data_IF_616185847821
#
_entry.id   IF_616185847821
#
_cell.length_a   1.000
_cell.length_b   1.000
_cell.length_c   1.000
_cell.angle_alpha   90.00
_cell.angle_beta   90.00
_cell.angle_gamma   90.00
#
_symmetry.space_group_name_H-M   'P 1'
#
loop_
_entity.id
_entity.type
_entity.pdbx_description
1 polymer ?
#
# COMPACT_ATOMS: atom_id res chain seq x y z
N UNK A 1 -11.74 -42.06 4.13
CA UNK A 1 -10.76 -41.30 3.51
C UNK A 1 -12.09 -41.23 1.81
N UNK A 2 -12.39 -42.43 1.61
CA UNK A 2 -13.03 -42.80 0.75
C UNK A 2 -14.87 -42.29 1.03
N UNK A 3 -15.31 -42.46 2.12
CA UNK A 3 -16.49 -42.11 3.06
C UNK A 3 -16.61 -40.89 2.69
N UNK A 4 -16.06 -40.02 2.93
CA UNK A 4 -15.86 -38.60 2.61
C UNK A 4 -15.71 -37.86 1.64
N UNK A 5 -14.96 -38.49 0.60
CA UNK A 5 -15.14 -38.52 -0.84
C UNK A 5 -16.30 -38.83 -1.60
N UNK A 6 -17.12 -39.70 -1.01
CA UNK A 6 -18.28 -39.94 -1.34
C UNK A 6 -19.38 -38.73 -1.14
N UNK A 7 -19.54 -38.36 0.48
CA UNK A 7 -19.99 -38.02 0.89
C UNK A 7 -20.35 -36.08 0.17
N UNK A 8 -18.96 -36.10 0.16
CA UNK A 8 -18.67 -34.42 -0.92
C UNK A 8 -19.13 -34.52 -2.06
N UNK A 9 -18.93 -35.83 -2.84
CA UNK A 9 -19.83 -35.68 -4.40
C UNK A 9 -21.10 -36.03 -4.26
N UNK A 10 -21.61 -36.27 -3.72
CA UNK A 10 -22.98 -36.56 -3.23
C UNK A 10 -23.30 -34.77 -3.11
N UNK A 11 -22.59 -34.50 -2.21
CA UNK A 11 -23.22 -32.87 -1.74
C UNK A 11 -23.17 -32.28 -3.49
N UNK A 12 -22.00 -32.29 -4.27
CA UNK A 12 -21.84 -31.46 -4.95
C UNK A 12 -22.97 -31.85 -6.24
N UNK A 13 -23.23 -33.45 -6.65
CA UNK A 13 -24.52 -33.62 -7.14
C UNK A 13 -25.75 -33.14 -7.09
N UNK A 14 -26.23 -32.70 -5.59
CA UNK A 14 -27.22 -32.11 -4.97
C UNK A 14 -27.44 -30.52 -5.09
N UNK A 15 -26.27 -29.88 -5.60
CA UNK A 15 -26.54 -28.57 -5.49
C UNK A 15 -27.09 -27.95 -6.83
N UNK A 16 -28.46 -27.93 -6.78
CA UNK A 16 -28.84 -27.28 -7.93
C UNK A 16 -28.43 -25.98 -7.92
N UNK A 17 -28.23 -24.52 -9.12
CA UNK A 17 -28.07 -23.34 -8.86
C UNK A 17 -28.61 -22.39 -7.98
N UNK A 18 -29.80 -22.84 -7.77
CA UNK A 18 -30.04 -22.01 -6.46
C UNK A 18 -29.65 -21.96 -4.90
N UNK A 19 -29.29 -23.38 -4.83
CA UNK A 19 -28.30 -23.42 -4.05
C UNK A 19 -27.03 -23.64 -4.19
N UNK A 20 -26.32 -23.56 -5.08
CA UNK A 20 -25.07 -23.05 -5.40
C UNK A 20 -25.07 -21.34 -4.86
N UNK A 21 -25.94 -20.61 -5.46
CA UNK A 21 -25.79 -19.25 -5.17
C UNK A 21 -26.39 -18.90 -3.29
N UNK A 22 -27.33 -19.58 -2.94
CA UNK A 22 -27.29 -19.33 -1.75
C UNK A 22 -26.03 -19.87 -0.72
N UNK A 23 -25.42 -21.16 -0.72
CA UNK A 23 -24.33 -21.08 0.00
C UNK A 23 -23.41 -20.70 -0.52
N UNK A 24 -22.96 -20.19 -1.57
CA UNK A 24 -21.63 -19.34 -1.85
C UNK A 24 -22.26 -18.11 -2.30
N UNK A 25 -23.12 -16.99 -2.09
CA UNK A 25 -23.36 -15.94 -2.55
C UNK A 25 -22.36 -15.18 -1.79
N UNK A 26 -21.65 -14.90 -0.74
CA UNK A 26 -20.87 -13.99 -0.18
C UNK A 26 -19.17 -14.05 -1.50
N UNK A 27 -18.52 -15.31 -1.43
CA UNK A 27 -17.42 -15.38 -2.47
C UNK A 27 -18.08 -15.11 -4.07
N UNK A 28 -19.59 -15.59 -4.29
CA UNK A 28 -19.53 -14.86 -5.94
C UNK A 28 -19.85 -13.37 -6.11
N UNK A 29 -20.71 -12.67 -5.16
CA UNK A 29 -20.81 -11.53 -5.34
C UNK A 29 -20.05 -10.60 -5.09
N UNK A 30 -19.16 -10.64 -3.92
CA UNK A 30 -17.99 -9.56 -3.66
C UNK A 30 -16.33 -9.84 -3.76
N UNK A 31 -16.17 -11.45 -3.81
CA UNK A 31 -15.00 -11.64 -3.76
C UNK A 31 -14.50 -12.02 -5.24
N UNK A 32 -15.39 -12.95 -6.23
CA UNK A 32 -15.49 -13.25 -7.30
C UNK A 32 -15.62 -11.81 -8.15
N UNK A 33 -16.60 -11.20 -7.98
CA UNK A 33 -17.10 -10.55 -9.05
C UNK A 33 -15.93 -9.21 -8.40
N UNK A 34 -15.95 -8.71 -7.14
CA UNK A 34 -14.71 -7.74 -7.35
C UNK A 34 -13.37 -7.85 -7.82
N UNK A 35 -12.91 -9.16 -7.10
CA UNK A 35 -11.79 -9.25 -7.58
C UNK A 35 -10.84 -10.20 -8.29
N UNK A 36 -12.13 -10.65 -9.19
CA UNK A 36 -11.67 -11.08 -10.72
C UNK A 36 -12.32 -10.44 -11.31
N UNK A 37 -13.51 -10.43 -11.66
CA UNK A 37 -13.91 -9.74 -12.67
C UNK A 37 -13.82 -8.79 -13.32
N UNK A 38 -14.34 -7.66 -12.40
CA UNK A 38 -14.38 -6.09 -12.55
C UNK A 38 -12.55 -5.71 -12.77
N UNK A 39 -11.62 -6.08 -11.67
CA UNK A 39 -10.02 -6.21 -11.93
C UNK A 39 -10.31 -6.44 -13.40
N UNK A 40 -10.18 -7.72 -14.07
CA UNK A 40 -10.03 -8.23 -15.21
C UNK A 40 -10.30 -7.20 -16.38
N UNK A 41 -11.59 -6.62 -16.48
CA UNK A 41 -12.28 -5.59 -16.93
C UNK A 41 -11.23 -4.32 -17.10
N UNK A 42 -11.15 -3.86 -15.90
CA UNK A 42 -10.59 -2.44 -15.74
C UNK A 42 -8.99 -2.81 -16.02
N UNK A 43 -8.27 -3.87 -15.88
CA UNK A 43 -6.72 -3.49 -16.66
C UNK A 43 -6.59 -3.61 -17.97
N UNK A 44 -7.78 -4.55 -18.72
CA UNK A 44 -7.74 -4.94 -20.15
C UNK A 44 -8.39 -3.10 -20.53
N UNK A 45 -9.07 -2.62 -20.02
CA UNK A 45 -9.57 -1.09 -20.48
C UNK A 45 -8.44 -0.18 -20.09
N UNK A 46 -7.71 -0.36 -18.97
CA UNK A 46 -6.39 0.06 -18.27
C UNK A 46 -4.99 0.58 -19.66
N UNK A 47 -4.80 -1.00 -19.84
CA UNK A 47 -4.07 -1.72 -21.38
C UNK A 47 -4.43 -1.09 -22.91
N UNK A 48 -5.51 -0.96 -23.03
CA UNK A 48 -6.00 -0.25 -24.03
C UNK A 48 -5.84 1.38 -23.68
N UNK A 49 -6.30 1.37 -22.71
CA UNK A 49 -6.12 3.50 -22.99
C UNK A 49 -4.47 3.85 -22.95
N UNK A 50 -3.87 3.02 -22.35
CA UNK A 50 -2.50 3.35 -22.24
C UNK A 50 -2.12 3.11 -23.97
N UNK A 51 -2.22 1.96 -24.69
CA UNK A 51 -2.01 1.74 -25.93
C UNK A 51 -2.41 3.01 -26.81
N UNK A 52 -3.62 3.21 -27.18
CA UNK A 52 -4.41 4.56 -27.75
C UNK A 52 -3.52 5.58 -27.05
N UNK A 53 -3.10 6.07 -26.10
CA UNK A 53 -2.59 7.08 -25.81
C UNK A 53 -0.71 7.02 -25.65
N UNK A 54 -0.25 6.11 -26.32
CA UNK A 54 1.22 6.31 -26.32
C UNK A 54 1.75 7.57 -26.80
N UNK A 55 1.41 8.47 -27.81
CA UNK A 55 2.18 9.67 -28.10
C UNK A 55 1.83 10.88 -26.90
N UNK A 56 0.63 10.60 -25.93
CA UNK A 56 0.86 11.61 -25.48
C UNK A 56 1.58 10.83 -24.05
N UNK A 57 2.14 10.18 -23.82
CA UNK A 57 3.34 9.04 -23.00
C UNK A 57 4.89 9.64 -23.44
N UNK A 58 4.70 9.49 -24.72
CA UNK A 58 6.00 10.20 -25.44
C UNK A 58 6.51 11.26 -25.57
N UNK A 59 5.44 11.90 -25.54
CA UNK A 59 5.32 13.77 -25.52
C UNK A 59 5.62 14.16 -23.94
N UNK A 60 5.19 13.67 -23.14
CA UNK A 60 4.80 13.65 -21.45
C UNK A 60 6.48 13.93 -21.15
N UNK A 61 6.86 12.52 -21.71
CA UNK A 61 8.62 11.82 -21.28
C UNK A 61 9.31 13.09 -21.95
N UNK A 62 9.01 13.33 -23.47
CA UNK A 62 9.94 14.53 -24.00
C UNK A 62 10.18 16.01 -23.03
N UNK A 63 9.12 16.19 -22.99
CA UNK A 63 8.71 17.43 -21.69
C UNK A 63 9.37 17.49 -20.23
N UNK A 64 9.21 16.08 -19.64
CA UNK A 64 10.32 16.00 -18.65
C UNK A 64 11.57 15.90 -18.24
N UNK A 65 12.15 15.39 -19.61
CA UNK A 65 13.78 15.52 -19.83
C UNK A 65 13.80 16.96 -20.50
N UNK A 66 13.22 17.40 -21.37
CA UNK A 66 13.72 18.51 -21.60
C UNK A 66 13.67 19.76 -20.85
N UNK A 67 12.28 20.41 -19.58
CA UNK A 67 12.87 20.94 -18.50
C UNK A 67 13.92 19.94 -17.49
N UNK A 68 14.15 19.34 -17.48
CA UNK A 68 14.93 19.04 -16.70
C UNK A 68 14.90 19.15 -15.14
N UNK A 69 13.76 19.31 -14.29
CA UNK A 69 13.58 19.82 -12.63
C UNK A 69 14.25 19.28 -11.80
N UNK A 70 14.66 20.24 -10.67
CA UNK A 70 15.35 19.27 -9.20
C UNK A 70 14.25 18.59 -8.72
N UNK A 71 14.90 17.63 -8.07
CA UNK A 71 14.13 16.58 -7.79
C UNK A 71 14.34 16.39 -5.95
N UNK A 72 13.73 16.97 -5.17
CA UNK A 72 13.81 16.97 -3.71
C UNK A 72 13.63 15.15 -3.30
N UNK A 73 14.40 14.69 -2.85
CA UNK A 73 14.44 13.06 -1.93
C UNK A 73 14.67 13.49 -0.83
N UNK A 74 13.54 13.12 -0.14
CA UNK A 74 13.11 13.26 1.48
C UNK A 74 13.25 11.85 1.87
N UNK A 75 14.59 11.37 2.86
CA UNK A 75 14.59 10.22 3.55
C UNK A 75 14.43 10.43 5.17
N UNK A 76 13.61 10.22 6.13
CA UNK A 76 13.32 10.27 7.21
C UNK A 76 13.17 8.91 7.49
N UNK A 77 14.02 8.70 8.78
CA UNK A 77 14.44 7.74 9.61
C UNK A 77 14.89 7.46 10.87
N UNK A 78 14.64 6.47 11.51
CA UNK A 78 14.90 6.16 12.94
C UNK A 78 15.76 4.82 12.89
N UNK A 79 17.14 4.83 13.13
CA UNK A 79 17.90 3.56 13.18
C UNK A 79 17.73 2.48 11.57
N UNK A 80 18.24 3.34 10.47
CA UNK A 80 18.53 2.77 9.36
C UNK A 80 20.03 2.80 9.12
N UNK A 81 20.88 2.99 9.76
CA UNK A 81 22.21 3.05 9.46
C UNK A 81 22.54 1.61 8.55
N UNK A 82 22.29 0.58 9.17
CA UNK A 82 22.64 0.10 7.82
C UNK A 82 22.11 -0.40 6.76
N UNK A 83 21.11 0.40 6.55
CA UNK A 83 20.71 0.39 5.18
C UNK A 83 21.00 1.60 4.57
N UNK A 84 21.24 2.47 4.97
CA UNK A 84 21.95 3.84 4.07
C UNK A 84 22.89 4.01 3.39
N UNK A 85 23.64 3.21 3.23
CA UNK A 85 24.87 3.05 2.03
C UNK A 85 23.89 2.50 0.88
N UNK A 86 23.36 0.97 1.09
CA UNK A 86 22.64 0.71 0.15
C UNK A 86 21.96 1.59 -0.82
N UNK A 87 20.53 2.24 -0.05
CA UNK A 87 19.51 3.51 -0.59
C UNK A 87 20.71 4.58 -1.42
N UNK A 88 21.47 4.65 -0.43
CA UNK A 88 22.20 6.33 -1.61
C UNK A 88 22.94 5.37 -2.73
N UNK A 89 23.19 4.06 -2.55
CA UNK A 89 24.01 3.43 -3.63
C UNK A 89 22.69 3.29 -4.46
N UNK A 90 21.87 3.19 -4.55
CA UNK A 90 20.81 2.67 -5.77
C UNK A 90 19.97 4.10 -6.27
N UNK A 91 20.12 5.18 -5.29
CA UNK A 91 19.92 6.83 -5.88
C UNK A 91 20.86 7.13 -6.47
N UNK A 92 22.04 6.68 -6.78
CA UNK A 92 23.50 7.46 -7.68
C UNK A 92 22.95 6.70 -9.23
N UNK A 93 22.69 5.56 -8.73
CA UNK A 93 22.67 4.54 -10.22
C UNK A 93 21.14 4.86 -10.62
N UNK A 94 20.50 6.09 -10.27
CA UNK A 94 19.26 6.74 -11.43
C UNK A 94 19.86 7.18 -12.50
N UNK A 95 18.49 6.46 -13.64
CA UNK A 95 18.83 7.35 -14.96
C UNK A 95 18.72 8.79 -14.79
N UNK A 96 17.77 9.95 -13.85
CA UNK A 96 17.54 11.13 -13.80
C UNK A 96 18.77 11.51 -12.72
N UNK A 97 19.38 11.89 -12.95
CA UNK A 97 20.62 12.82 -11.75
C UNK A 97 20.55 13.91 -11.53
N UNK A 98 19.08 15.10 -11.96
CA UNK A 98 18.72 16.05 -11.26
C UNK A 98 18.53 16.20 -9.92
N UNK A 99 19.07 15.52 -9.10
CA UNK A 99 18.41 15.40 -7.47
C UNK A 99 19.20 15.86 -6.44
N UNK A 100 18.55 16.04 -5.54
CA UNK A 100 18.85 16.67 -3.92
C UNK A 100 18.68 15.52 -3.04
N UNK A 101 19.61 14.64 -2.08
CA UNK A 101 19.09 13.81 -1.56
C UNK A 101 19.18 14.71 -0.26
N UNK A 102 17.96 14.59 1.02
CA UNK A 102 17.93 15.21 2.04
C UNK A 102 17.98 13.68 3.11
N UNK A 103 18.64 13.25 3.59
CA UNK A 103 18.37 12.46 5.14
C UNK A 103 18.37 13.71 6.26
N UNK A 104 16.98 12.70 7.32
CA UNK A 104 16.52 13.22 8.33
C UNK A 104 16.98 11.89 9.40
N UNK A 105 17.55 11.99 10.80
CA UNK A 105 17.73 11.17 11.36
C UNK A 105 16.76 11.45 12.24
N UNK A 106 15.48 10.72 12.74
CA UNK A 106 14.71 10.92 13.91
C UNK A 106 15.33 10.30 15.10
N UNK A 107 16.36 10.83 15.56
CA UNK A 107 16.98 10.82 16.95
C UNK A 107 17.49 8.82 17.25
N UNK A 108 18.03 8.60 16.32
CA UNK A 108 18.61 7.29 16.22
C UNK A 108 19.38 6.89 17.55
N UNK A 109 19.44 5.71 17.49
CA UNK A 109 20.23 4.88 19.19
C UNK A 109 21.62 4.48 18.09
N UNK A 110 22.01 4.13 17.26
CA UNK A 110 22.68 3.78 15.88
C UNK A 110 23.38 4.46 15.54
N UNK A 111 24.33 3.49 14.53
CA UNK A 111 25.44 4.33 13.68
C UNK A 111 25.14 5.28 12.88
N UNK A 112 23.26 5.11 12.66
CA UNK A 112 22.87 6.15 11.77
C UNK A 112 23.15 7.27 11.60
N UNK A 113 23.24 8.33 13.00
CA UNK A 113 24.21 9.59 12.54
C UNK A 113 25.34 10.21 12.54
N UNK A 114 26.38 8.60 12.17
CA UNK A 114 28.04 8.79 12.19
C UNK A 114 27.96 8.65 10.56
N UNK A 115 26.93 7.61 10.18
CA UNK A 115 27.28 6.98 8.54
C UNK A 115 26.26 8.19 7.99
N UNK A 116 24.94 8.91 8.35
CA UNK A 116 24.49 10.04 7.56
C UNK A 116 26.12 11.35 7.21
N UNK A 117 26.49 11.11 8.33
CA UNK A 117 27.27 13.07 8.70
C UNK A 117 28.58 12.46 7.29
N UNK A 118 29.15 10.93 7.70
CA UNK A 118 30.07 10.72 6.50
C UNK A 118 29.12 10.68 4.99
N UNK A 119 28.48 10.12 5.03
CA UNK A 119 27.79 10.31 3.57
C UNK A 119 27.64 11.72 3.14
N UNK A 120 27.57 12.76 3.89
CA UNK A 120 26.80 14.13 3.19
C UNK A 120 28.69 14.82 3.17
N UNK A 121 29.82 14.49 4.06
CA UNK A 121 30.89 15.05 3.32
C UNK A 121 31.46 13.99 2.68
N UNK A 122 31.34 13.11 2.34
CA UNK A 122 31.62 12.26 0.71
C UNK A 122 30.99 12.62 -0.64
N UNK A 123 29.89 14.16 0.09
CA UNK A 123 29.29 13.92 -1.27
C UNK A 123 28.40 13.36 -1.93
N UNK A 124 27.89 12.30 -1.29
CA UNK A 124 26.87 11.34 -1.61
C UNK A 124 25.67 11.34 -1.44
N UNK A 125 25.19 12.31 0.01
CA UNK A 125 23.63 13.34 -0.54
C UNK A 125 24.31 14.70 0.05
N UNK A 126 23.43 15.52 -0.30
CA UNK A 126 23.57 16.76 -0.59
C UNK A 126 23.20 17.09 0.76
N UNK A 127 22.68 16.95 2.10
CA UNK A 127 22.43 17.45 3.54
C UNK A 127 21.82 16.32 4.40
N UNK A 128 22.31 15.98 5.61
CA UNK A 128 21.84 14.96 6.89
C UNK A 128 21.76 16.19 8.29
N UNK A 129 19.88 15.69 8.52
CA UNK A 129 19.94 16.48 9.67
C UNK A 129 19.60 15.31 10.42
N UNK A 130 19.46 15.70 11.88
CA UNK A 130 19.12 15.51 12.88
C UNK A 130 18.11 15.94 13.84
N UNK A 131 16.77 15.04 14.54
CA UNK A 131 16.23 15.38 15.63
C UNK A 131 16.62 14.87 16.88
N UNK A 132 17.26 15.66 17.54
CA UNK A 132 18.05 15.36 18.78
C UNK A 132 17.00 14.62 20.01
N UNK A 133 15.59 14.87 19.47
CA UNK A 133 14.70 13.91 20.14
C UNK A 133 13.61 13.12 18.81
N UNK A 134 13.11 12.56 19.44
CA UNK A 134 12.17 11.70 18.14
C UNK A 134 10.68 12.24 18.31
N UNK A 135 11.04 12.85 16.69
CA UNK A 135 9.16 13.86 16.12
C UNK A 135 8.56 12.75 15.51
N UNK A 136 9.23 11.42 15.60
CA UNK A 136 8.26 11.05 14.43
C UNK A 136 8.45 10.94 12.94
N UNK A 137 8.02 9.87 12.14
CA UNK A 137 8.80 10.26 10.71
C UNK A 137 7.60 11.25 10.12
N UNK A 138 6.97 11.55 10.51
CA UNK A 138 5.97 12.83 9.88
C UNK A 138 6.71 14.21 10.25
N UNK A 139 7.76 14.13 11.51
CA UNK A 139 8.36 15.36 11.61
C UNK A 139 9.57 15.93 11.32
N UNK A 140 10.34 14.27 11.10
CA UNK A 140 11.34 14.05 10.19
C UNK A 140 11.38 14.14 8.74
N UNK A 141 9.82 14.08 7.83
CA UNK A 141 9.87 14.61 6.83
C UNK A 141 9.17 16.00 6.65
N UNK A 142 8.89 16.53 7.68
CA UNK A 142 8.62 18.16 7.54
C UNK A 142 9.81 18.79 7.53
N UNK A 143 10.93 18.01 8.51
CA UNK A 143 12.06 18.92 8.76
C UNK A 143 12.97 18.65 7.13
N UNK A 144 12.98 17.82 6.76
CA UNK A 144 13.66 17.17 5.56
C UNK A 144 12.85 18.69 4.34
N UNK A 145 11.52 18.44 4.42
CA UNK A 145 10.80 19.37 3.21
C UNK A 145 10.82 20.91 3.30
N UNK A 146 11.30 21.33 4.46
CA UNK A 146 11.70 22.95 4.89
C UNK A 146 13.19 22.90 4.04
N UNK A 147 13.93 21.88 3.73
CA UNK A 147 15.17 22.03 2.89
C UNK A 147 14.89 22.14 1.77
N UNK A 148 14.10 21.02 1.06
CA UNK A 148 13.80 20.43 -0.32
C UNK A 148 13.81 21.89 -1.19
N UNK A 149 14.75 22.17 -2.18
CA UNK A 149 14.29 22.90 -3.63
C UNK A 149 13.84 22.36 -4.47
N UNK A 150 13.49 21.14 -5.02
CA UNK A 150 13.02 20.45 -5.88
C UNK A 150 11.62 21.19 -6.38
N UNK A 151 11.42 20.74 -7.47
CA UNK A 151 9.63 21.26 -8.17
C UNK A 151 8.83 20.45 -7.90
N UNK A 152 9.59 19.18 -7.48
CA UNK A 152 8.96 17.74 -7.05
C UNK A 152 9.68 16.79 -5.96
N UNK A 153 8.87 16.59 -4.84
CA UNK A 153 9.02 16.00 -3.59
C UNK A 153 8.69 14.72 -3.60
N UNK A 154 9.92 13.67 -3.11
CA UNK A 154 9.87 12.09 -3.44
C UNK A 154 10.24 11.45 -2.23
N UNK A 155 9.24 11.07 -1.33
CA UNK A 155 9.33 10.85 0.08
C UNK A 155 9.74 8.69 -0.10
N UNK A 156 11.10 8.41 0.35
CA UNK A 156 11.29 6.95 0.31
C UNK A 156 11.06 6.64 1.60
N UNK A 157 11.85 5.46 2.14
CA UNK A 157 12.20 4.61 3.51
C UNK A 157 13.75 4.54 3.19
N UNK A 158 14.24 4.39 3.52
CA UNK A 158 15.92 3.91 4.03
C UNK A 158 16.29 2.57 3.58
N UNK A 159 15.13 1.64 4.17
CA UNK A 159 15.20 0.15 4.47
C UNK A 159 14.86 -0.16 2.54
N UNK A 160 14.76 0.12 1.73
CA UNK A 160 14.10 0.09 0.37
C UNK A 160 15.22 0.29 -0.53
N UNK A 161 14.81 -0.58 -1.88
CA UNK A 161 15.75 -0.04 -3.15
C UNK A 161 15.12 0.13 -4.05
N UNK A 162 15.41 0.98 -5.26
CA UNK A 162 14.63 1.66 -5.83
C UNK A 162 15.31 0.88 -7.63
N UNK A 163 14.33 0.65 -8.64
CA UNK A 163 14.91 -0.02 -9.82
C UNK A 163 15.52 1.90 -10.45
N UNK A 164 16.53 1.44 -11.41
CA UNK A 164 17.05 2.48 -12.09
C UNK A 164 16.78 3.15 -12.94
N UNK A 165 15.07 3.36 -13.43
CA UNK A 165 14.78 4.26 -13.88
C UNK A 165 13.03 4.88 -12.84
N UNK A 166 13.33 4.68 -11.37
CA UNK A 166 12.32 4.45 -10.70
C UNK A 166 12.22 5.83 -10.49
N UNK A 167 13.08 7.13 -10.27
CA UNK A 167 12.50 8.45 -10.21
C UNK A 167 11.73 8.84 -11.51
N UNK A 168 12.53 8.70 -12.72
CA UNK A 168 11.78 8.57 -13.87
C UNK A 168 10.33 8.63 -13.89
N UNK A 169 9.97 7.43 -13.53
CA UNK A 169 8.89 6.50 -13.29
C UNK A 169 7.69 7.47 -12.68
N UNK A 170 8.07 7.45 -11.40
CA UNK A 170 7.08 8.34 -10.38
C UNK A 170 7.20 9.67 -10.65
N UNK A 171 7.88 10.40 -11.89
CA UNK A 171 7.86 11.92 -11.73
C UNK A 171 6.54 12.18 -13.16
N UNK A 172 7.07 11.37 -13.91
CA UNK A 172 6.54 11.17 -15.68
C UNK A 172 5.16 11.46 -15.07
N UNK A 173 3.86 11.09 -14.49
CA UNK A 173 2.64 10.98 -13.96
C UNK A 173 1.97 13.16 -14.06
N UNK A 174 3.15 13.44 -13.31
CA UNK A 174 2.84 14.50 -13.51
C UNK A 174 3.06 15.38 -14.75
N UNK A 175 3.67 15.02 -15.40
CA UNK A 175 3.23 16.13 -16.98
C UNK A 175 2.31 15.04 -18.30
N UNK A 176 1.66 14.13 -17.64
CA UNK A 176 0.74 13.56 -18.44
C UNK A 176 -0.72 14.29 -18.19
N UNK A 177 -1.22 14.69 -17.01
CA UNK A 177 -2.14 15.24 -16.54
C UNK A 177 -1.92 15.86 -15.49
N UNK A 178 -1.71 17.70 -15.65
CA UNK A 178 -1.90 18.65 -14.79
C UNK A 178 -2.30 18.79 -13.09
N UNK A 179 -3.38 17.71 -13.47
CA UNK A 179 -4.08 17.82 -12.24
C UNK A 179 -4.01 16.04 -11.26
N UNK A 180 -2.81 15.88 -11.73
CA UNK A 180 -2.42 14.69 -10.87
C UNK A 180 -1.35 15.77 -9.25
N UNK A 181 -1.82 15.66 -8.68
CA UNK A 181 -1.06 16.00 -6.93
C UNK A 181 -0.33 15.22 -6.49
N UNK A 182 -0.29 13.93 -6.89
CA UNK A 182 0.87 12.87 -5.94
C UNK A 182 0.39 11.29 -6.78
N UNK A 183 1.13 10.97 -6.56
CA UNK A 183 1.84 9.63 -7.37
C UNK A 183 2.33 8.80 -6.60
N UNK A 184 2.29 7.28 -6.11
CA UNK A 184 2.49 6.38 -5.57
C UNK A 184 3.17 5.35 -6.48
N UNK A 185 4.56 5.07 -5.81
CA UNK A 185 5.02 3.84 -6.58
C UNK A 185 4.72 2.36 -5.87
N UNK A 186 5.09 1.53 -7.25
CA UNK A 186 5.20 0.11 -7.28
C UNK A 186 6.06 -0.68 -5.82
N UNK A 187 5.41 -0.88 -4.75
CA UNK A 187 6.34 -1.84 -3.98
C UNK A 187 6.06 -2.99 -3.83
N UNK A 188 7.39 -3.89 -3.94
CA UNK A 188 7.28 -5.44 -3.95
C UNK A 188 8.27 -5.40 -2.94
N UNK A 189 7.73 -6.74 -2.50
CA UNK A 189 9.15 -7.60 -1.84
C UNK A 189 10.22 -7.81 -2.27
N UNK A 190 11.27 -8.04 -1.66
CA UNK A 190 12.43 -8.21 -1.75
C UNK A 190 13.15 -9.53 -1.48
N UNK A 191 12.74 -9.97 0.22
CA UNK A 191 12.97 -10.85 0.47
C UNK A 191 12.22 -11.79 0.67
N UNK A 192 11.43 -12.34 -0.57
CA UNK A 192 10.26 -12.93 -0.58
C UNK A 192 10.60 -14.81 -0.40
N UNK A 193 11.91 -15.20 -0.35
CA UNK A 193 12.49 -16.64 -0.54
C UNK A 193 12.79 -17.19 1.11
N UNK A 194 12.78 -16.01 2.05
CA UNK A 194 13.40 -16.10 3.21
C UNK A 194 12.55 -17.19 4.53
N UNK A 195 11.02 -16.92 4.06
CA UNK A 195 10.14 -17.87 4.66
C UNK A 195 8.71 -17.77 4.19
N UNK A 196 7.65 -18.54 4.34
CA UNK A 196 6.35 -18.32 4.59
C UNK A 196 5.90 -17.58 4.39
N UNK A 197 6.09 -16.75 5.20
CA UNK A 197 5.17 -15.55 5.97
C UNK A 197 6.10 -14.20 4.84
N UNK A 198 7.16 -14.24 3.93
CA UNK A 198 7.51 -13.65 3.37
C UNK A 198 7.42 -13.83 1.64
N UNK A 199 6.92 -14.80 1.21
CA UNK A 199 6.09 -15.43 0.17
C UNK A 199 5.31 -15.17 0.38
N UNK A 200 4.55 -15.33 0.89
CA UNK A 200 2.63 -14.92 1.33
C UNK A 200 2.67 -13.23 0.89
N UNK A 201 3.03 -12.42 1.90
CA UNK A 201 3.49 -11.21 1.66
C UNK A 201 3.77 -10.76 -0.26
N UNK A 202 4.57 -11.36 -0.42
CA UNK A 202 5.19 -11.14 -1.89
C UNK A 202 3.71 -11.51 -2.77
N UNK A 203 2.95 -12.49 -2.62
CA UNK A 203 1.92 -12.78 -3.72
C UNK A 203 1.28 -12.02 -3.11
N UNK A 204 0.76 -11.28 -1.74
CA UNK A 204 -0.24 -9.94 -1.19
C UNK A 204 0.41 -8.81 -2.08
N UNK A 205 1.43 -8.35 -2.21
CA UNK A 205 1.58 -6.95 -2.31
C UNK A 205 1.88 -7.02 -4.22
N UNK A 206 2.14 -8.13 -4.82
CA UNK A 206 1.54 -8.25 -6.43
C UNK A 206 -0.09 -8.33 -6.25
N UNK A 207 -0.50 -8.75 -5.65
CA UNK A 207 -2.51 -8.53 -5.65
C UNK A 207 -2.70 -7.56 -5.48
N UNK A 208 -2.34 -7.30 -4.49
CA UNK A 208 -2.94 -5.93 -3.96
C UNK A 208 -2.27 -4.55 -4.17
N UNK A 209 -1.10 -4.23 -4.37
CA UNK A 209 -0.51 -3.08 -4.88
C UNK A 209 -0.28 -3.02 -6.32
N UNK A 210 0.46 -3.98 -6.95
CA UNK A 210 0.77 -3.78 -8.14
C UNK A 210 -0.57 -3.81 -8.79
N UNK A 211 -1.55 -4.71 -8.46
CA UNK A 211 -2.66 -4.90 -9.38
C UNK A 211 -3.77 -3.92 -9.16
N UNK A 212 -4.34 -4.53 -7.65
CA UNK A 212 -4.78 -3.27 -7.25
C UNK A 212 -5.18 -2.28 -7.34
N UNK A 213 -4.48 -1.52 -6.95
CA UNK A 213 -3.77 0.04 -7.00
C UNK A 213 -3.77 0.22 -8.61
N UNK A 214 -3.33 -0.34 -9.34
CA UNK A 214 -3.68 -0.22 -10.73
C UNK A 214 -5.14 0.19 -11.13
N UNK A 215 -5.75 -0.60 -10.86
CA UNK A 215 -7.30 -0.69 -10.96
C UNK A 215 -8.24 0.38 -10.19
N UNK A 216 -7.43 0.50 -8.87
CA UNK A 216 -8.32 1.97 -8.10
C UNK A 216 -7.76 2.90 -8.55
N UNK A 217 -6.44 3.15 -9.29
CA UNK A 217 -5.94 4.44 -9.88
C UNK A 217 -6.70 4.86 -10.96
N UNK A 218 -6.42 3.27 -12.40
CA UNK A 218 -7.47 3.43 -13.50
C UNK A 218 -8.99 4.23 -13.29
N UNK A 219 -9.88 3.52 -12.08
CA UNK A 219 -10.74 4.45 -11.69
C UNK A 219 -11.03 5.50 -11.06
N UNK A 220 -9.82 6.32 -10.73
CA UNK A 220 -9.93 7.59 -10.02
C UNK A 220 -9.93 7.40 -7.78
N UNK A 221 -9.92 5.67 -7.78
CA UNK A 221 -9.95 5.66 -6.44
C UNK A 221 -9.03 5.48 -5.60
N UNK A 222 -7.76 5.84 -6.10
CA UNK A 222 -6.16 5.39 -5.37
C UNK A 222 -6.42 6.09 -4.19
N UNK A 223 -6.28 4.90 -3.43
CA UNK A 223 -6.64 5.12 -1.94
C UNK A 223 -5.31 6.21 -1.36
N UNK A 224 -4.46 5.32 -1.15
CA UNK A 224 -3.11 5.66 -0.60
C UNK A 224 -1.88 5.37 -1.06
N UNK A 225 -1.01 6.86 -1.30
CA UNK A 225 0.13 6.70 -1.69
C UNK A 225 1.26 6.09 -0.57
N UNK A 226 1.74 5.62 -0.70
CA UNK A 226 2.47 4.55 0.29
C UNK A 226 3.65 5.30 0.41
N UNK A 227 4.34 5.58 1.87
CA UNK A 227 5.55 6.24 2.70
C UNK A 227 6.85 5.85 1.86
N UNK A 228 6.72 4.65 1.89
CA UNK A 228 8.31 3.65 1.25
C UNK A 228 7.93 4.24 -0.07
N UNK A 229 7.50 5.39 -1.08
CA UNK A 229 7.81 5.29 -2.35
C UNK A 229 6.21 6.12 -3.17
N UNK A 230 6.47 8.06 -2.49
CA UNK A 230 5.69 8.76 -2.96
C UNK A 230 5.75 9.92 -3.43
N UNK A 231 5.67 10.48 -4.43
CA UNK A 231 6.09 12.15 -5.27
C UNK A 231 4.98 12.57 -5.07
N UNK A 232 5.10 14.13 -5.24
CA UNK A 232 4.46 15.13 -4.34
C UNK A 232 4.65 16.81 -5.35
N UNK A 233 3.94 17.09 -5.80
CA UNK A 233 3.86 18.86 -6.25
C UNK A 233 4.65 19.76 -5.25
N UNK A 234 5.26 20.17 -5.30
CA UNK A 234 5.92 20.95 -3.94
C UNK A 234 5.04 21.81 -3.37
N UNK A 235 3.99 22.55 -4.56
CA UNK A 235 3.16 23.68 -4.32
C UNK A 235 1.91 23.32 -3.72
N UNK A 236 1.44 22.06 -4.16
CA UNK A 236 0.59 21.69 -3.09
C UNK A 236 0.91 21.11 -1.78
N UNK A 237 2.07 20.77 -1.45
CA UNK A 237 2.70 20.66 -0.28
C UNK A 237 2.76 21.66 0.51
N UNK A 238 3.06 22.85 0.21
CA UNK A 238 3.30 23.75 0.88
C UNK A 238 1.68 24.38 1.07
N UNK A 239 0.65 24.08 0.38
CA UNK A 239 -0.92 24.84 0.35
C UNK A 239 -1.35 23.38 1.72
N UNK A 240 -0.56 22.50 1.81
CA UNK A 240 -1.33 21.42 3.00
C UNK A 240 -0.41 21.53 4.24
N UNK A 241 0.48 22.52 3.95
CA UNK A 241 1.87 22.55 5.18
C UNK A 241 2.34 21.29 5.50
N UNK A 242 2.60 20.57 4.30
CA UNK A 242 3.45 18.78 4.54
C UNK A 242 2.13 17.88 4.99
N UNK A 243 3.41 16.87 6.17
CA UNK A 243 2.44 16.09 6.71
C UNK A 243 2.10 16.43 8.29
N UNK A 244 0.56 15.94 8.45
CA UNK A 244 0.66 15.79 10.02
C UNK A 244 0.80 15.04 10.69
N UNK A 245 1.40 15.45 12.08
CA UNK A 245 2.04 14.19 13.18
C UNK A 245 0.84 13.23 13.18
N UNK A 246 1.35 11.95 13.39
CA UNK A 246 1.00 11.30 14.10
C UNK A 246 0.37 9.87 13.13
N UNK A 247 -0.03 8.62 13.44
CA UNK A 247 -0.59 7.58 13.03
C UNK A 247 -1.23 7.75 11.33
N UNK A 248 -0.59 7.24 10.41
CA UNK A 248 -1.78 6.79 9.01
C UNK A 248 -1.35 8.41 8.14
N UNK A 249 -0.10 8.69 8.44
CA UNK A 249 0.50 9.74 7.18
C UNK A 249 0.24 9.57 5.99
N UNK A 250 0.85 8.77 5.24
CA UNK A 250 0.54 8.21 3.68
C UNK A 250 -0.97 8.09 3.47
N UNK A 251 -1.94 7.58 3.80
CA UNK A 251 -2.95 8.48 3.87
C UNK A 251 -3.96 9.59 3.78
N UNK A 252 -3.41 10.40 5.56
CA UNK A 252 -3.52 11.40 5.33
C UNK A 252 -3.54 12.06 4.56
N UNK A 253 -2.27 12.33 4.06
CA UNK A 253 -1.44 13.60 2.58
C UNK A 253 -2.19 12.79 1.64
N UNK A 254 -2.80 11.48 1.09
CA UNK A 254 -3.52 11.34 0.00
C UNK A 254 -4.71 11.95 0.25
N UNK A 255 -5.68 11.93 1.07
CA UNK A 255 -6.65 12.53 0.75
C UNK A 255 -6.86 14.13 0.97
N UNK A 256 -5.78 14.66 2.10
CA UNK A 256 -6.01 15.82 1.73
C UNK A 256 -5.50 16.35 0.60
N UNK A 257 -4.68 16.26 -0.41
CA UNK A 257 -4.54 15.99 -2.08
C UNK A 257 -5.95 15.83 -3.06
N UNK A 258 -6.65 14.83 -2.44
CA UNK A 258 -7.90 14.75 -2.87
C UNK A 258 -8.55 15.72 -2.49
N UNK A 259 -8.84 16.28 -1.28
CA UNK A 259 -9.41 17.43 -1.29
C UNK A 259 -8.97 18.94 -1.79
N UNK A 260 -8.19 18.83 -2.10
CA UNK A 260 -7.71 20.26 -2.79
C UNK A 260 -8.45 19.88 -4.35
N UNK A 261 -8.99 18.80 -5.09
CA UNK A 261 -9.23 18.60 -5.84
C UNK A 261 -8.17 17.67 -7.24
N UNK A 262 -6.68 17.50 -6.93
CA UNK A 262 -6.27 16.54 -7.32
C UNK A 262 -6.50 15.28 -7.18
N UNK A 263 -6.05 14.95 -8.55
CA UNK A 263 -6.37 13.45 -8.85
C UNK A 263 -4.59 12.73 -8.24
N UNK A 264 -4.75 11.52 -8.04
CA UNK A 264 -3.67 10.52 -7.28
C UNK A 264 -3.56 9.37 -8.44
N UNK A 265 -2.57 9.21 -8.90
CA UNK A 265 -1.98 8.34 -9.69
C UNK A 265 -1.19 7.46 -9.38
N UNK A 266 -1.06 5.82 -9.73
CA UNK A 266 -0.30 4.60 -9.14
C UNK A 266 0.87 4.81 -10.44
N UNK A 267 1.49 5.01 -10.50
CA UNK A 267 3.06 4.90 -11.07
C UNK A 267 3.61 3.12 -10.95
N UNK A 268 2.95 2.14 -12.10
CA UNK A 268 3.39 0.31 -11.93
C UNK A 268 4.44 0.41 -12.38
N UNK A 269 5.02 1.43 -13.04
CA UNK A 269 6.84 1.00 -13.76
C UNK A 269 7.49 1.42 -12.66
N UNK A 270 7.42 2.65 -11.91
CA UNK A 270 8.22 3.31 -10.75
C UNK A 270 8.27 1.67 -9.02
N UNK A 271 9.46 1.14 -9.65
CA UNK A 271 9.37 -0.27 -8.46
C UNK A 271 9.96 -0.23 -7.21
N UNK A 272 9.58 -0.01 -6.31
CA UNK A 272 10.67 -0.24 -5.23
C UNK A 272 10.63 -1.71 -4.23
N UNK A 273 11.64 -1.71 -3.88
CA UNK A 273 11.68 -2.91 -3.11
C UNK A 273 12.06 -3.11 -2.22
N UNK A 274 11.29 -3.68 -0.93
CA UNK A 274 11.26 -3.73 0.57
C UNK A 274 11.47 -5.11 0.99
N UNK A 275 12.10 -4.71 2.55
CA UNK A 275 11.77 -5.99 2.97
C UNK A 275 10.87 -6.50 3.74
N UNK A 276 9.93 -7.39 3.46
CA UNK A 276 8.99 -8.25 4.79
C UNK A 276 9.33 -8.41 5.62
N UNK A 277 8.44 -8.28 6.92
CA UNK A 277 8.21 -9.24 8.16
C UNK A 277 8.44 -10.67 7.88
N UNK A 278 9.64 -11.47 8.22
CA UNK A 278 10.17 -13.31 8.00
C UNK A 278 8.79 -13.74 9.42
N UNK A 279 8.41 -13.06 9.74
CA UNK A 279 8.02 -14.12 10.82
C UNK A 279 6.17 -13.35 10.68
N UNK A 280 4.96 -14.51 11.06
CA UNK A 280 3.48 -14.42 11.14
C UNK A 280 3.66 -13.19 12.44
N UNK A 281 3.91 -13.43 13.67
CA UNK A 281 3.49 -12.45 14.63
C UNK A 281 4.34 -10.86 14.79
N UNK A 282 5.66 -10.83 14.31
CA UNK A 282 5.99 -9.51 13.39
C UNK A 282 5.10 -9.02 12.61
N UNK A 283 4.42 -9.56 11.28
CA UNK A 283 3.52 -9.33 10.09
C UNK A 283 2.34 -8.62 10.81
N UNK A 284 1.70 -9.44 12.09
CA UNK A 284 0.29 -9.34 13.04
C UNK A 284 1.02 -7.87 13.20
N UNK A 285 1.98 -7.31 14.02
CA UNK A 285 2.25 -6.07 14.72
C UNK A 285 2.28 -5.00 13.37
N UNK A 286 2.59 -5.34 12.45
CA UNK A 286 2.78 -4.52 11.48
C UNK A 286 1.25 -3.99 10.75
N UNK A 287 0.71 -5.15 10.56
CA UNK A 287 -0.76 -5.39 9.64
C UNK A 287 -1.97 -4.47 10.86
N UNK A 288 -1.90 -4.93 12.14
CA UNK A 288 -2.35 -4.16 13.30
C UNK A 288 -2.50 -2.86 13.18
N UNK A 289 -0.96 -2.12 13.60
CA UNK A 289 -1.16 -0.84 12.75
C UNK A 289 -1.68 -0.04 12.37
N UNK A 290 -1.16 -0.69 10.61
CA UNK A 290 -1.90 -0.17 9.15
C UNK A 290 -3.51 -0.10 9.30
N UNK A 291 -4.15 -1.41 9.76
CA UNK A 291 -5.51 -1.36 9.43
C UNK A 291 -6.50 -0.73 10.98
N UNK A 292 -5.68 -0.17 12.61
CA UNK A 292 -5.98 0.68 12.97
C UNK A 292 -5.74 2.12 12.49
N UNK A 293 -4.45 2.41 11.67
CA UNK A 293 -4.88 3.67 11.17
C UNK A 293 -5.63 4.58 9.81
N UNK A 294 -6.36 3.30 9.49
CA UNK A 294 -6.89 2.88 8.80
C UNK A 294 -8.82 4.08 8.90
N UNK A 295 -8.78 3.41 9.87
CA UNK A 295 -9.98 3.88 10.69
C UNK A 295 -9.90 5.02 11.70
N UNK A 296 -8.95 5.74 12.01
CA UNK A 296 -8.23 6.73 12.31
C UNK A 296 -8.31 8.04 11.34
N UNK A 297 -7.83 7.89 10.14
CA UNK A 297 -7.68 8.98 9.24
C UNK A 297 -8.93 8.90 8.76
N UNK A 298 -9.45 8.09 8.22
CA UNK A 298 -10.82 7.76 7.31
C UNK A 298 -12.32 8.34 8.36
N UNK A 299 -11.91 7.53 9.20
CA UNK A 299 -13.32 7.15 9.60
C UNK A 299 -13.53 8.49 10.82
N UNK A 300 -12.97 9.29 11.61
CA UNK A 300 -12.33 9.94 12.35
C UNK A 300 -12.11 11.79 11.73
N UNK A 301 -10.89 11.42 11.23
CA UNK A 301 -10.23 12.85 11.12
C UNK A 301 -10.92 13.40 9.23
N UNK A 302 -11.43 12.36 8.58
CA UNK A 302 -11.44 13.11 7.29
C UNK A 302 -13.19 12.60 6.60
N UNK A 303 -13.77 12.62 7.83
CA UNK A 303 -15.65 11.88 7.73
C UNK A 303 -16.38 13.11 6.78
N UNK A 304 -15.93 14.46 6.73
CA UNK A 304 -16.06 15.44 5.66
C UNK A 304 -16.53 15.39 4.26
N UNK A 305 -15.45 13.83 3.90
CA UNK A 305 -15.34 13.59 2.80
C UNK A 305 -16.78 13.07 2.26
N UNK A 306 -18.09 12.25 3.08
CA UNK A 306 -18.68 11.87 3.25
C UNK A 306 -20.41 12.70 3.21
N UNK A 307 -20.23 14.62 3.39
CA UNK A 307 -20.67 15.45 3.05
C UNK A 307 -21.27 16.16 1.91
N UNK A 308 -21.78 16.57 1.38
CA UNK A 308 -21.91 18.09 0.05
C UNK A 308 -21.15 19.08 1.33
N UNK A 309 -20.13 19.63 0.66
CA UNK A 309 -19.02 20.91 1.12
C UNK A 309 -18.09 21.13 0.26
N UNK A 310 -18.04 22.55 0.19
CA UNK A 310 -17.12 23.38 -0.75
C UNK A 310 -15.60 22.28 -1.43
N UNK A 311 -15.49 21.40 -0.78
CA UNK A 311 -14.35 20.73 -0.82
C UNK A 311 -14.36 18.73 -1.23
N UNK A 312 -16.22 18.98 -1.50
CA UNK A 312 -16.46 17.20 -1.70
C UNK A 312 -16.50 17.09 -3.35
N UNK A 313 -15.99 15.78 -3.47
CA UNK A 313 -15.55 15.38 -4.69
C UNK A 313 -16.07 14.15 -4.80
N UNK A 314 -17.15 13.84 -6.05
CA UNK A 314 -17.28 12.58 -6.12
C UNK A 314 -16.65 11.24 -5.94
N UNK A 315 -15.87 11.65 -6.73
CA UNK A 315 -14.13 10.16 -6.88
C UNK A 315 -13.41 10.21 -5.24
N UNK A 316 -13.72 11.16 -4.59
CA UNK A 316 -13.28 11.27 -3.25
C UNK A 316 -14.23 10.30 -2.23
N UNK A 317 -15.49 10.30 -2.50
CA UNK A 317 -16.68 10.15 -1.61
C UNK A 317 -16.53 8.35 -2.37
N UNK A 318 -16.74 8.21 -3.34
CA UNK A 318 -16.70 6.75 -3.98
C UNK A 318 -15.21 6.05 -2.96
N UNK A 319 -14.42 6.46 -3.64
CA UNK A 319 -12.83 5.78 -2.67
C UNK A 319 -12.97 5.76 -1.10
N UNK A 320 -13.96 6.24 -0.68
CA UNK A 320 -14.08 6.12 0.63
C UNK A 320 -15.63 5.20 0.87
N UNK A 321 -16.19 5.21 0.59
CA UNK A 321 -16.99 4.56 0.37
C UNK A 321 -16.46 2.93 -0.06
N UNK A 322 -15.99 2.87 -1.04
CA UNK A 322 -15.13 1.47 -1.68
C UNK A 322 -14.32 0.88 -0.51
N UNK A 323 -13.46 1.81 0.77
CA UNK A 323 -12.49 1.07 1.45
C UNK A 323 -13.36 1.09 2.62
N UNK A 324 -14.56 2.20 2.85
CA UNK A 324 -15.11 0.84 3.70
C UNK A 324 -15.83 0.10 4.06
N UNK A 325 -16.04 -0.10 2.78
CA UNK A 325 -17.32 -1.72 2.27
C UNK A 325 -16.39 -2.83 2.54
N UNK A 326 -15.45 -2.76 1.72
CA UNK A 326 -14.21 -4.17 1.49
C UNK A 326 -13.45 -3.63 3.02
N UNK A 327 -12.99 -3.14 3.52
CA UNK A 327 -12.47 -3.04 4.72
C UNK A 327 -12.88 -3.69 5.96
N UNK A 328 -13.98 -2.98 6.44
CA UNK A 328 -14.94 -2.75 7.88
C UNK A 328 -15.97 -3.66 7.52
N UNK A 329 -16.90 -3.47 6.79
CA UNK A 329 -18.25 -3.72 6.21
C UNK A 329 -18.30 -5.49 5.71
N UNK A 330 -17.29 -5.69 4.89
CA UNK A 330 -17.28 -6.91 4.25
C UNK A 330 -16.71 -7.67 5.32
N UNK A 331 -15.64 -7.29 6.27
CA UNK A 331 -15.02 -7.97 7.11
C UNK A 331 -16.12 -8.96 8.05
N UNK A 332 -17.19 -7.69 8.58
CA UNK A 332 -18.29 -8.20 9.50
C UNK A 332 -18.77 -9.05 8.87
N UNK A 333 -19.62 -8.77 7.68
CA UNK A 333 -20.49 -9.70 6.82
C UNK A 333 -19.80 -11.10 6.60
N UNK A 334 -18.42 -11.59 6.75
CA UNK A 334 -17.98 -12.57 6.54
C UNK A 334 -18.23 -13.50 7.98
N UNK A 335 -18.36 -12.96 8.86
CA UNK A 335 -18.51 -13.21 9.81
C UNK A 335 -20.27 -13.47 10.01
N UNK A 336 -20.96 -13.01 9.86
CA UNK A 336 -22.48 -13.12 9.30
C UNK A 336 -22.75 -14.45 8.87
N UNK A 337 -22.01 -14.57 7.34
CA UNK A 337 -22.24 -15.94 6.66
C UNK A 337 -21.40 -16.56 7.14
N UNK A 338 -20.51 -17.25 7.84
CA UNK A 338 -19.86 -17.86 8.48
C UNK A 338 -20.97 -18.46 9.66
N UNK A 339 -21.38 -17.72 10.09
CA UNK A 339 -22.49 -17.81 11.68
C UNK A 339 -23.90 -18.26 10.42
N UNK A 340 -24.41 -17.94 9.87
CA UNK A 340 -25.13 -18.37 8.86
C UNK A 340 -25.04 -19.97 8.49
N UNK A 341 -24.20 -19.92 7.81
CA UNK A 341 -23.90 -21.53 7.66
C UNK A 341 -23.62 -22.95 8.52
N UNK A 342 -23.15 -22.52 9.44
CA UNK A 342 -23.58 -22.83 10.66
C UNK A 342 -24.67 -23.03 11.44
N UNK A 343 -25.39 -22.47 11.40
CA UNK A 343 -26.04 -22.64 11.83
C UNK A 343 -27.34 -22.78 11.04
N UNK A 344 -27.85 -22.78 9.63
CA UNK A 344 -28.80 -23.01 9.01
C UNK A 344 -28.23 -24.53 7.80
N UNK A 345 -26.91 -25.14 7.84
CA UNK A 345 -26.29 -25.71 7.17
C UNK A 345 -25.36 -27.06 7.96
N UNK A 346 -25.72 -27.18 9.32
CA UNK A 346 -24.81 -27.51 10.03
C UNK A 346 -24.03 -28.67 9.37
N UNK A 347 -24.98 -29.95 8.97
CA UNK A 347 -24.67 -30.95 8.28
C UNK A 347 -23.84 -30.93 7.21
N UNK A 348 -23.86 -30.28 6.69
CA UNK A 348 -23.24 -29.50 5.36
C UNK A 348 -21.92 -28.62 5.51
N UNK A 349 -21.71 -28.40 6.87
CA UNK A 349 -20.63 -27.40 6.92
C UNK A 349 -19.14 -27.26 6.92
N UNK A 350 -18.47 -28.98 6.43
CA UNK A 350 -17.47 -29.27 6.18
C UNK A 350 -17.21 -29.46 4.71
N UNK A 351 -18.46 -29.56 3.68
CA UNK A 351 -18.77 -29.53 2.05
C UNK A 351 -18.53 -28.25 1.72
N UNK A 352 -19.25 -27.34 2.30
CA UNK A 352 -19.56 -26.02 2.34
C UNK A 352 -17.98 -25.25 2.64
N UNK A 353 -17.06 -25.71 3.77
CA UNK A 353 -15.96 -25.33 3.98
C UNK A 353 -14.97 -25.26 2.68
N UNK A 354 -14.73 -26.69 2.44
CA UNK A 354 -14.42 -27.77 1.16
C UNK A 354 -14.48 -26.96 -0.15
N UNK A 355 -16.12 -26.91 -0.25
CA UNK A 355 -15.92 -26.42 -1.38
C UNK A 355 -15.52 -24.77 -1.93
N UNK A 356 -15.51 -23.93 -0.38
CA UNK A 356 -14.91 -22.59 -0.55
C UNK A 356 -13.57 -22.47 -0.96
N UNK A 357 -12.49 -23.16 0.28
CA UNK A 357 -11.22 -23.39 -0.35
C UNK A 357 -11.05 -23.65 -1.75
N UNK A 358 -11.62 -24.99 -2.60
CA UNK A 358 -11.26 -24.85 -3.85
C UNK A 358 -12.11 -23.39 -5.01
N UNK A 359 -13.08 -22.94 -4.23
CA UNK A 359 -13.37 -22.19 -5.26
C UNK A 359 -12.45 -20.87 -4.95
N UNK A 360 -11.82 -20.62 -4.28
CA UNK A 360 -11.12 -19.38 -3.95
C UNK A 360 -9.65 -19.65 -4.48
N UNK A 361 -9.09 -20.59 -4.19
CA UNK A 361 -7.78 -21.63 -4.92
C UNK A 361 -7.95 -21.52 -6.12
N UNK A 362 -9.06 -21.95 -7.26
CA UNK A 362 -9.09 -21.78 -8.50
C UNK A 362 -8.94 -20.69 -8.72
N UNK A 363 -9.59 -19.38 -8.15
CA UNK A 363 -9.78 -17.97 -8.67
C UNK A 363 -8.62 -17.57 -8.26
N UNK A 364 -7.84 -17.21 -7.55
CA UNK A 364 -6.97 -17.58 -7.27
C UNK A 364 -5.49 -17.72 -8.44
N UNK A 365 -5.77 -19.09 -8.19
CA UNK A 365 -5.15 -19.32 -9.68
C UNK A 365 -5.23 -18.85 -11.06
N UNK A 366 -6.61 -18.55 -10.89
CA UNK A 366 -6.61 -17.81 -12.46
C UNK A 366 -6.26 -16.12 -12.69
N UNK A 367 -6.58 -15.65 -11.50
CA UNK A 367 -6.20 -14.27 -11.30
C UNK A 367 -4.44 -14.36 -10.90
N UNK A 368 -3.57 -15.22 -10.68
CA UNK A 368 -2.48 -14.90 -10.90
C UNK A 368 -1.96 -15.11 -12.52
N UNK A 369 -2.54 -16.71 -12.97
CA UNK A 369 -1.96 -16.78 -14.83
C UNK A 369 -2.41 -15.47 -15.05
N UNK A 370 -3.35 -14.57 -15.09
CA UNK A 370 -4.34 -13.53 -15.76
C UNK A 370 -3.15 -12.18 -15.62
N UNK A 371 -2.64 -12.12 -14.11
CA UNK A 371 -1.70 -11.12 -13.88
C UNK A 371 -0.70 -11.25 -14.59
N UNK A 372 -0.17 -12.41 -14.60
CA UNK A 372 1.11 -12.49 -15.35
C UNK A 372 1.04 -12.05 -16.77
N UNK A 373 0.15 -11.66 -17.50
CA UNK A 373 -0.10 -11.29 -18.55
C UNK A 373 0.08 -9.36 -18.61
N UNK A 374 -0.10 -9.13 -17.80
CA UNK A 374 -0.11 -7.59 -17.20
C UNK A 374 1.43 -6.99 -16.57
N UNK A 375 2.26 -8.05 -16.33
CA UNK A 375 3.40 -7.73 -15.88
C UNK A 375 4.17 -7.10 -16.77
N UNK A 376 4.96 -5.88 -16.26
CA UNK A 376 5.73 -4.68 -17.15
C UNK A 376 7.16 -5.08 -16.63
N UNK A 377 7.37 -5.60 -15.72
CA UNK A 377 8.45 -5.83 -15.15
C UNK A 377 8.71 -7.12 -14.03
N UNK A 378 9.66 -7.94 -14.24
CA UNK A 378 10.07 -9.17 -13.74
C UNK A 378 10.94 -8.96 -12.82
N UNK A 379 10.94 -8.45 -11.48
CA UNK A 379 11.53 -8.67 -10.25
C UNK A 379 11.89 -10.48 -9.41
N UNK A 380 10.56 -11.40 -9.69
CA UNK A 380 10.58 -12.04 -9.18
C UNK A 380 9.92 -13.36 -10.65
N UNK A 381 10.36 -14.27 -10.26
CA UNK A 381 10.06 -15.28 -11.21
C UNK A 381 8.48 -15.64 -10.67
N UNK A 382 7.19 -15.31 -11.32
CA UNK A 382 5.69 -15.77 -10.81
C UNK A 382 6.09 -17.18 -10.35
N UNK A 383 6.18 -17.93 -11.60
CA UNK A 383 6.25 -19.27 -10.94
C UNK A 383 6.30 -20.38 -10.19
N UNK A 384 7.02 -19.34 -9.26
CA UNK A 384 7.65 -20.17 -8.01
C UNK A 384 7.11 -19.73 -6.61
N UNK A 385 5.60 -19.14 -7.12
CA UNK A 385 4.75 -18.76 -5.97
C UNK A 385 3.42 -19.79 -6.20
N UNK A 386 3.38 -20.36 -7.52
CA UNK A 386 1.93 -21.67 -7.99
C UNK A 386 1.81 -22.47 -6.95
N UNK A 387 2.93 -22.83 -6.13
CA UNK A 387 2.79 -23.78 -5.28
C UNK A 387 2.00 -23.33 -3.60
N UNK A 388 2.01 -21.95 -3.61
CA UNK A 388 1.62 -21.54 -2.23
C UNK A 388 0.09 -20.95 -2.37
N UNK A 389 -0.41 -20.23 -3.56
CA UNK A 389 -1.60 -20.16 -3.90
C UNK A 389 -2.97 -20.31 -3.25
N UNK A 390 -3.02 -22.14 -3.06
CA UNK A 390 -3.58 -22.60 -1.85
C UNK A 390 -3.76 -22.18 -0.54
N UNK A 391 -1.98 -21.60 -0.02
CA UNK A 391 -2.08 -20.94 1.10
C UNK A 391 -2.49 -19.56 1.07
N UNK A 392 -2.77 -18.94 0.40
CA UNK A 392 -3.14 -17.33 0.13
C UNK A 392 -4.80 -17.24 0.59
N UNK A 393 -5.67 -18.76 0.72
CA UNK A 393 -7.13 -18.87 0.90
C UNK A 393 -7.12 -18.63 2.16
N UNK A 394 -6.36 -19.40 3.32
CA UNK A 394 -6.11 -19.27 4.56
C UNK A 394 -5.47 -17.75 5.06
N UNK A 395 -4.20 -17.27 3.94
CA UNK A 395 -3.70 -16.40 4.58
C UNK A 395 -4.81 -14.87 4.84
N UNK A 396 -5.37 -14.87 3.31
CA UNK A 396 -6.38 -13.86 3.14
C UNK A 396 -7.59 -13.91 3.75
N UNK A 397 -8.06 -15.17 4.31
CA UNK A 397 -9.48 -15.88 4.37
C UNK A 397 -9.73 -15.33 6.32
N UNK A 398 -8.66 -16.08 6.69
CA UNK A 398 -8.42 -16.25 8.06
C UNK A 398 -7.20 -15.52 9.04
N UNK A 399 -5.86 -15.28 8.54
CA UNK A 399 -5.09 -14.69 9.41
C UNK A 399 -5.34 -13.22 9.09
N UNK A 400 -5.40 -12.31 8.10
CA UNK A 400 -5.34 -11.31 8.05
C UNK A 400 -6.29 -10.63 8.30
N UNK A 401 -7.70 -11.36 7.86
CA UNK A 401 -8.78 -10.99 8.56
C UNK A 401 -9.19 -11.15 9.95
N UNK A 402 -8.63 -11.97 10.88
CA UNK A 402 -8.85 -11.69 12.24
C UNK A 402 -7.96 -10.54 12.71
N UNK A 403 -6.88 -10.65 12.28
CA UNK A 403 -5.67 -9.05 12.41
C UNK A 403 -6.20 -7.85 12.46
N UNK A 404 -7.03 -8.21 10.97
CA UNK A 404 -7.79 -6.85 10.82
C UNK A 404 -9.12 -6.87 11.53
N UNK A 405 -10.11 -7.56 12.15
CA UNK A 405 -10.51 -7.42 13.28
C UNK A 405 -10.51 -6.64 14.43
N UNK A 406 -9.24 -7.63 14.96
CA UNK A 406 -8.96 -7.25 16.38
C UNK A 406 -8.32 -5.70 16.17
N UNK A 407 -7.54 -5.36 15.14
CA UNK A 407 -7.30 -3.81 14.68
C UNK A 407 -8.39 -3.04 14.59
N UNK A 408 -9.53 -3.57 14.25
CA UNK A 408 -10.95 -2.80 14.08
C UNK A 408 -11.69 -2.64 15.59
N UNK A 409 -11.70 -3.76 16.44
CA UNK A 409 -12.31 -3.54 17.36
C UNK A 409 -11.53 -2.50 19.12
N UNK A 410 -10.11 -3.01 18.32
CA UNK A 410 -8.78 -2.18 19.51
C UNK A 410 -9.25 -0.41 19.24
N UNK A 411 -9.31 -0.45 17.85
CA UNK A 411 -9.23 1.42 17.44
C UNK A 411 -10.80 1.89 17.25
N UNK A 412 -11.64 0.96 17.06
CA UNK A 412 -12.71 1.85 17.82
C UNK A 412 -13.54 1.88 19.17
N UNK A 413 -13.05 0.38 20.23
CA UNK A 413 -13.25 1.01 21.55
C UNK A 413 -12.76 1.70 22.20
N UNK A 414 -11.26 1.15 22.16
CA UNK A 414 -10.31 1.71 22.72
C UNK A 414 -9.10 2.84 21.88
N UNK A 415 -9.11 2.97 20.91
CA UNK A 415 -8.50 4.30 20.26
C UNK A 415 -6.96 3.99 20.30
N UNK A 416 -6.96 2.93 20.42
CA UNK A 416 -4.98 2.02 20.07
C UNK A 416 -4.08 2.87 19.25
N UNK A 417 -4.55 3.79 18.34
CA UNK A 417 -3.62 4.02 17.30
C UNK A 417 -2.87 5.20 18.13
N UNK A 418 -3.43 5.91 18.97
CA UNK A 418 -2.51 6.57 19.81
C UNK A 418 -1.38 6.36 20.94
N UNK A 419 -1.77 5.23 21.27
CA UNK A 419 -0.76 4.66 22.15
C UNK A 419 0.47 3.87 20.60
N UNK A 420 0.86 4.75 19.84
CA UNK A 420 1.82 3.50 18.75
C UNK A 420 2.86 4.43 19.48
N UNK A 421 4.16 4.13 19.37
CA UNK A 421 5.27 4.55 19.38
C UNK A 421 5.92 5.41 18.58
N UNK A 422 5.00 5.67 17.21
CA UNK A 422 5.39 6.89 16.61
C UNK A 422 4.09 7.92 16.79
N UNK A 423 3.67 8.01 18.06
CA UNK A 423 2.57 9.01 18.49
C UNK A 423 3.39 9.89 19.06
N UNK A 424 3.04 11.46 18.64
CA UNK A 424 3.90 12.58 19.04
C UNK A 424 3.90 12.53 20.86
N UNK A 425 2.39 12.38 21.34
CA UNK A 425 2.58 12.12 22.87
C UNK A 425 3.03 11.37 23.46
N UNK A 426 3.79 10.29 23.03
CA UNK A 426 4.64 9.36 23.40
C UNK A 426 6.13 9.87 23.30
N UNK A 427 6.43 10.33 22.72
CA UNK A 427 7.68 11.50 21.97
C UNK A 427 7.90 12.74 23.13
N UNK A 428 6.25 13.47 23.31
CA UNK A 428 6.77 14.40 24.54
C UNK A 428 6.91 14.23 25.59
N UNK A 429 6.49 12.75 26.15
CA UNK A 429 6.70 12.67 27.63
C UNK A 429 8.28 11.84 27.17
N UNK A 430 8.69 11.28 26.37
CA UNK A 430 10.16 10.93 26.51
C UNK A 430 11.30 11.99 26.73
N UNK A 431 10.38 13.14 25.79
CA UNK A 431 11.37 14.71 25.98
C UNK A 431 11.23 15.04 27.68
N UNK A 432 10.00 14.92 28.07
CA UNK A 432 10.01 15.66 29.28
C UNK A 432 10.78 14.50 30.25
N UNK A 433 10.78 13.00 30.53
CA UNK A 433 12.16 12.54 31.09
C UNK A 433 13.37 12.62 30.90
N UNK A 434 13.64 13.01 29.26
CA UNK A 434 15.20 13.80 29.50
C UNK A 434 15.28 15.16 29.95
N UNK A 435 14.79 15.99 30.42
CA UNK A 435 14.67 17.38 30.55
C UNK A 435 14.50 18.25 29.89
N UNK A 436 14.06 17.90 28.22
CA UNK A 436 14.30 18.58 27.22
C UNK A 436 12.84 19.65 27.13
#
# INVERSE_FOLDING_TARGET
>A
MEEILDNYIRFLVSLTPGHFIRLFWFYIFFEFTRYFVIEFIILNLAKLSRYLNRNKYDKAKAEFLFEYPLISILVPGKNEGKHLHKLVNSLKEQTYQNIEIIVVDDGSDDDTPIIGRSLEKAGKIDLFLRNEVRGGKASAANLAYRYAKGKYIVHLDADCSYDRDAIEQIILPFYLDDNIGGVGGNVMVRNYKESLATTLQAIEYYDTISIGRRVTSYLGWYRIISGAFGAFRKDLLDNIKGWDIGPGLDGDITVKIRKLGYKIYFADQAVCLTSAPKNFKILAKQRLRWDKSIIRFRIRKHRDVLSPNKHFKFSSFLSFVENITFSVILNIKWYIYAADMLINYPSSILNIFITNILLYTFTNFLKYILYSLYRNRSHTKMYEFLIYIPCMVFYFGFYLRVVRTIAHFQEFVFKKSYEDPWNPIKTSTHAKEMGL
#
